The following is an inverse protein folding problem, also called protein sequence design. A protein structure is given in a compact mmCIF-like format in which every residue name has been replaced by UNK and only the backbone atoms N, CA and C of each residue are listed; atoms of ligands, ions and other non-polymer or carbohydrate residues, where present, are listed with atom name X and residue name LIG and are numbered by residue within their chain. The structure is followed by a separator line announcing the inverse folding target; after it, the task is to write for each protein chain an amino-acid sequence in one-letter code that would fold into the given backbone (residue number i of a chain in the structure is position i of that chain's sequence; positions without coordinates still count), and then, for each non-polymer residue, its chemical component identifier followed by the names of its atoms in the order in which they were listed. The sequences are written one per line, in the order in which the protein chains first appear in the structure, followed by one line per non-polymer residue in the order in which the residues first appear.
data_IF_660285925377
#
_entry.id   IF_660285925377
#
_cell.length_a   1.000
_cell.length_b   1.000
_cell.length_c   1.000
_cell.angle_alpha   90.00
_cell.angle_beta   90.00
_cell.angle_gamma   90.00
#
_symmetry.space_group_name_H-M   'P 1'
#
loop_
_entity.id
_entity.type
_entity.pdbx_description
1 polymer ?
#
# COMPACT_ATOMS: atom_id res chain seq x y z
N UNK A 1 25.46 2.33 0.78
CA UNK A 1 23.99 3.11 1.06
C UNK A 1 23.07 1.97 0.64
N UNK A 2 22.29 1.87 1.70
CA UNK A 2 21.54 1.16 2.13
C UNK A 2 20.22 1.62 1.07
N UNK A 3 19.85 1.02 -0.37
CA UNK A 3 18.59 0.95 -0.91
C UNK A 3 17.10 1.02 -0.18
N UNK A 4 16.35 1.75 -0.46
CA UNK A 4 14.98 2.09 -0.48
C UNK A 4 14.20 0.56 -0.23
N UNK A 5 14.78 -0.77 -0.81
CA UNK A 5 14.19 -1.81 -1.16
C UNK A 5 14.96 -2.63 -0.33
N UNK A 6 16.38 -2.56 0.34
CA UNK A 6 17.36 -3.12 1.11
C UNK A 6 16.17 -2.60 2.15
N UNK A 7 15.81 -1.61 2.82
CA UNK A 7 15.01 -1.08 4.18
C UNK A 7 14.00 -1.63 4.48
N UNK A 8 12.92 -1.99 2.95
CA UNK A 8 11.83 -2.53 3.02
C UNK A 8 12.08 -3.85 3.56
N UNK A 9 12.90 -4.95 2.57
CA UNK A 9 12.94 -6.28 2.89
C UNK A 9 13.11 -6.30 4.43
N UNK A 10 14.09 -6.06 5.12
CA UNK A 10 14.83 -6.19 6.65
C UNK A 10 13.22 -5.14 7.51
N UNK A 11 12.66 -4.52 7.45
CA UNK A 11 11.80 -4.31 8.10
C UNK A 11 11.34 -5.46 8.23
N UNK A 12 10.10 -6.03 6.79
CA UNK A 12 9.44 -6.79 7.57
C UNK A 12 10.11 -8.12 7.64
N UNK A 13 11.46 -8.62 7.53
CA UNK A 13 11.74 -9.61 8.62
C UNK A 13 12.02 -9.70 9.93
N UNK A 14 12.35 -8.42 10.54
CA UNK A 14 12.00 -8.20 11.94
C UNK A 14 10.81 -7.80 12.83
N UNK A 15 9.64 -8.17 11.77
CA UNK A 15 8.47 -7.82 12.63
C UNK A 15 7.85 -9.19 12.86
N UNK A 16 8.07 -10.47 12.36
CA UNK A 16 7.70 -11.64 12.18
C UNK A 16 6.43 -11.69 11.65
N UNK A 17 6.48 -11.32 10.33
CA UNK A 17 5.04 -11.94 9.98
C UNK A 17 5.24 -13.12 8.59
N UNK A 18 4.89 -14.16 9.34
CA UNK A 18 4.29 -15.18 8.93
C UNK A 18 2.94 -15.08 8.50
N UNK A 19 2.45 -14.46 7.34
CA UNK A 19 1.03 -14.02 6.49
C UNK A 19 0.99 -14.68 5.30
N UNK A 20 0.12 -15.25 4.76
CA UNK A 20 -0.21 -16.06 3.64
C UNK A 20 -0.29 -15.22 2.45
N UNK A 21 0.29 -15.57 1.81
CA UNK A 21 0.74 -14.49 0.38
C UNK A 21 -0.76 -14.24 -0.04
N UNK A 22 -1.68 -13.94 0.55
CA UNK A 22 -3.06 -13.17 0.09
C UNK A 22 -2.72 -11.84 -0.36
N UNK A 23 -3.07 -11.46 -1.83
CA UNK A 23 -3.45 -10.18 -2.11
C UNK A 23 -4.43 -9.73 -1.57
N UNK A 24 -4.73 -8.54 -0.83
CA UNK A 24 -5.86 -7.81 0.07
C UNK A 24 -5.70 -8.26 1.00
N UNK A 25 -5.09 -9.25 1.85
CA UNK A 25 -5.42 -9.42 3.32
C UNK A 25 -4.52 -8.16 3.99
N UNK A 26 -3.43 -7.68 3.30
CA UNK A 26 -2.83 -6.32 4.08
C UNK A 26 -3.65 -4.98 4.69
N UNK A 27 -4.33 -4.70 2.94
CA UNK A 27 -5.95 -3.19 3.75
C UNK A 27 -6.85 -3.97 4.40
N UNK A 28 -7.44 -5.27 4.60
CA UNK A 28 -8.99 -5.40 5.69
C UNK A 28 -7.98 -5.49 7.04
N UNK A 29 -6.96 -6.44 7.34
CA UNK A 29 -5.65 -6.94 8.12
C UNK A 29 -5.61 -5.37 9.00
N UNK A 30 -5.29 -3.93 8.37
CA UNK A 30 -4.99 -3.10 8.76
C UNK A 30 -6.39 -2.22 9.64
N UNK A 31 -7.16 -2.25 8.94
CA UNK A 31 -8.85 -2.04 9.45
C UNK A 31 -8.63 -2.35 10.86
N UNK A 32 -8.90 -3.61 10.93
CA UNK A 32 -8.66 -5.02 12.20
C UNK A 32 -8.09 -4.10 13.26
N UNK A 33 -6.42 -4.50 12.87
CA UNK A 33 -5.60 -3.74 13.77
C UNK A 33 -6.16 -2.61 14.33
N UNK A 34 -6.40 -1.29 13.46
CA UNK A 34 -6.36 -0.38 14.02
C UNK A 34 -8.14 -0.53 15.31
N UNK A 35 -9.00 -0.80 15.07
CA UNK A 35 -10.03 -1.70 15.74
C UNK A 35 -9.57 -2.26 16.98
N UNK A 36 -8.64 -3.11 17.09
CA UNK A 36 -8.00 -3.29 17.91
C UNK A 36 -6.86 -3.02 18.52
N UNK A 37 -6.35 -1.64 17.96
CA UNK A 37 -5.23 -1.44 18.74
C UNK A 37 -4.88 0.22 18.73
N UNK A 38 -5.96 0.65 19.28
CA UNK A 38 -6.40 2.29 19.48
C UNK A 38 -5.29 3.39 19.88
N UNK A 39 -4.43 2.47 20.87
CA UNK A 39 -3.44 3.31 20.72
C UNK A 39 -2.15 3.76 20.31
N UNK A 40 -2.20 2.44 19.03
CA UNK A 40 -1.01 3.02 18.01
C UNK A 40 -1.52 3.20 16.34
N UNK A 41 -0.50 3.77 15.83
CA UNK A 41 -0.35 4.17 14.30
C UNK A 41 -0.38 3.02 13.52
N UNK A 42 -1.42 2.62 13.07
CA UNK A 42 -1.37 1.37 11.91
C UNK A 42 -0.90 2.21 10.39
N UNK A 43 -0.18 1.65 10.23
CA UNK A 43 0.26 1.67 8.55
C UNK A 43 0.61 0.86 7.96
N UNK A 44 0.05 0.91 6.54
CA UNK A 44 -0.52 -0.69 5.75
C UNK A 44 0.41 -0.19 4.36
N UNK A 45 1.26 -0.63 4.15
CA UNK A 45 2.56 -0.75 2.93
C UNK A 45 1.92 -1.94 2.06
N UNK A 46 1.14 -1.34 0.94
CA UNK A 46 0.48 -2.46 -0.08
C UNK A 46 0.89 -2.04 -1.43
N UNK A 47 1.17 -3.09 -2.14
CA UNK A 47 1.49 -2.67 -3.39
C UNK A 47 -0.09 -2.71 -4.53
N UNK A 48 -0.16 -1.50 -5.23
CA UNK A 48 -1.31 -1.41 -6.21
C UNK A 48 -1.90 -2.62 -6.62
N UNK A 49 -1.46 -3.63 -7.37
CA UNK A 49 -1.77 -4.75 -7.50
C UNK A 49 -2.49 -5.29 -6.55
N UNK A 50 -1.84 -5.31 -5.06
CA UNK A 50 -2.37 -6.49 -4.38
C UNK A 50 -3.51 -5.43 -3.43
N UNK A 51 -3.56 -3.90 -3.41
CA UNK A 51 -4.79 -3.02 -3.00
C UNK A 51 -6.19 -3.61 -3.66
N UNK A 52 -5.86 -4.05 -4.94
CA UNK A 52 -7.33 -3.98 -5.78
C UNK A 52 -7.74 -5.73 -5.28
N UNK A 53 -7.34 -6.14 -4.65
CA UNK A 53 -7.94 -7.37 -4.12
C UNK A 53 -9.21 -6.88 -2.96
N UNK A 54 -8.91 -5.55 -2.04
CA UNK A 54 -9.73 -5.43 -0.73
C UNK A 54 -9.94 -3.96 -1.21
N UNK A 55 -9.97 -3.24 -2.42
CA UNK A 55 -10.07 -1.83 -2.30
C UNK A 55 -11.38 -1.21 -1.93
N UNK A 56 -12.85 -1.76 -1.85
CA UNK A 56 -13.52 -1.74 -0.61
C UNK A 56 -13.29 -1.23 0.67
N UNK A 57 -12.54 -1.84 1.01
CA UNK A 57 -12.06 -1.15 2.95
C UNK A 57 -11.59 -0.46 3.08
N UNK A 58 -11.74 0.61 2.05
CA UNK A 58 -11.35 2.02 2.04
C UNK A 58 -12.48 2.67 2.63
N UNK A 59 -13.69 2.32 1.85
CA UNK A 59 -14.86 2.81 2.47
C UNK A 59 -15.58 2.35 3.47
N UNK A 60 -14.89 0.91 4.41
CA UNK A 60 -15.02 0.49 5.29
C UNK A 60 -14.06 1.18 6.33
N UNK A 61 -13.10 1.62 6.09
CA UNK A 61 -12.29 2.79 7.21
C UNK A 61 -12.90 3.99 7.17
N UNK A 62 -13.27 4.53 6.40
CA UNK A 62 -14.16 5.82 6.44
C UNK A 62 -15.44 5.59 6.96
N UNK A 63 -15.97 4.62 7.12
CA UNK A 63 -17.51 4.29 7.87
C UNK A 63 -16.99 3.89 9.42
N UNK A 64 -16.17 3.69 9.85
CA UNK A 64 -15.17 2.71 11.03
C UNK A 64 -14.76 4.11 11.65
N UNK A 65 -14.02 5.10 10.65
CA UNK A 65 -13.47 5.94 11.18
C UNK A 65 -12.26 6.03 11.45
N UNK A 66 -11.46 4.28 11.55
CA UNK A 66 -10.16 3.89 11.68
C UNK A 66 -9.02 4.52 11.13
N UNK A 67 -7.90 5.30 11.64
CA UNK A 67 -6.75 6.05 11.68
C UNK A 67 -5.78 5.17 10.96
N UNK A 68 -6.02 4.36 10.16
CA UNK A 68 -4.87 3.71 8.78
C UNK A 68 -4.45 4.41 8.14
N UNK A 69 -3.35 4.73 7.93
CA UNK A 69 -2.67 5.40 6.79
C UNK A 69 -2.16 4.75 5.19
N UNK A 70 -2.78 4.45 4.79
CA UNK A 70 -2.71 3.28 3.51
C UNK A 70 -1.67 3.65 2.83
N UNK A 71 -0.79 3.26 2.39
CA UNK A 71 1.02 3.44 1.52
C UNK A 71 0.65 2.58 0.36
N UNK A 72 0.48 3.37 -0.59
CA UNK A 72 0.16 1.88 -1.72
C UNK A 72 1.12 2.13 -2.50
N UNK A 73 1.97 1.24 -2.76
CA UNK A 73 3.29 1.99 -3.86
C UNK A 73 2.89 1.00 -5.01
N UNK A 74 2.77 2.16 -6.04
CA UNK A 74 2.42 1.50 -6.96
C UNK A 74 3.80 2.39 -8.43
N UNK A 75 4.22 0.84 -8.99
CA UNK A 75 4.70 0.36 -9.99
C UNK A 75 4.19 0.45 -11.70
N UNK A 76 2.79 0.04 -11.43
CA UNK A 76 1.65 -0.22 -12.47
C UNK A 76 2.01 -1.58 -12.94
N UNK A 77 2.49 -2.50 -11.90
CA UNK A 77 2.58 -4.19 -12.17
C UNK A 77 2.69 -4.77 -11.13
N UNK A 78 2.13 -6.08 -11.31
CA UNK A 78 2.66 -7.23 -10.76
C UNK A 78 4.29 -7.36 -10.68
N UNK A 79 4.93 -6.51 -10.19
CA UNK A 79 6.44 -6.63 -10.15
C UNK A 79 6.94 -8.15 -9.26
N UNK A 80 6.42 -8.38 -8.17
CA UNK A 80 6.43 -9.90 -7.88
C UNK A 80 6.86 -10.63 -9.09
N UNK A 81 5.90 -11.08 -10.15
CA UNK A 81 5.57 -11.69 -11.31
C UNK A 81 6.76 -11.50 -12.34
N UNK A 82 7.20 -10.14 -12.21
CA UNK A 82 8.17 -9.98 -13.65
C UNK A 82 9.69 -10.18 -12.95
N UNK A 83 9.86 -10.48 -11.07
CA UNK A 83 11.21 -10.60 -10.85
C UNK A 83 10.95 -12.47 -10.70
N UNK A 84 9.88 -13.02 -10.83
CA UNK A 84 10.25 -14.64 -11.24
C UNK A 84 10.12 -14.83 -12.78
N UNK A 85 9.32 -13.49 -13.96
CA UNK A 85 9.55 -13.96 -14.90
C UNK A 85 11.14 -14.07 -15.86
N UNK A 86 11.82 -12.93 -14.95
CA UNK A 86 13.02 -12.81 -15.57
C UNK A 86 14.02 -13.96 -14.84
N UNK A 87 13.96 -14.57 -13.65
CA UNK A 87 14.67 -15.45 -12.81
C UNK A 87 14.46 -16.95 -14.02
N UNK A 88 13.05 -17.25 -14.68
CA UNK A 88 13.00 -18.40 -14.94
C UNK A 88 12.74 -18.02 -16.50
N UNK A 89 13.46 -16.82 -17.49
CA UNK A 89 14.21 -16.91 -18.53
C UNK A 89 12.43 -16.48 -19.56
N UNK A 90 11.41 -16.22 -19.03
CA UNK A 90 10.26 -15.94 -19.67
C UNK A 90 9.67 -14.27 -20.59
N UNK A 91 9.84 -14.98 -21.69
CA UNK A 91 9.79 -13.64 -22.85
C UNK A 91 8.82 -12.65 -22.42
N UNK A 92 7.56 -13.30 -22.01
CA UNK A 92 6.02 -12.51 -21.76
C UNK A 92 5.91 -12.78 -20.59
N UNK A 93 4.85 -11.87 -19.83
CA UNK A 93 3.83 -12.03 -18.84
C UNK A 93 3.03 -11.60 -18.95
N UNK A 94 1.52 -12.00 -20.03
CA UNK A 94 0.76 -11.26 -20.12
C UNK A 94 -0.57 -11.44 -18.61
N UNK A 95 -1.22 -10.05 -18.95
CA UNK A 95 -2.31 -10.10 -17.68
C UNK A 95 -1.46 -9.29 -16.32
N UNK A 96 -0.23 -8.75 -16.61
CA UNK A 96 0.82 -8.31 -15.39
C UNK A 96 0.87 -6.85 -14.94
N UNK A 97 0.04 -6.44 -16.07
CA UNK A 97 0.26 -4.73 -16.15
C UNK A 97 -0.76 -4.05 -15.54
N UNK A 98 -1.07 -2.57 -15.00
CA UNK A 98 -1.88 -2.20 -14.12
C UNK A 98 -1.79 -0.67 -15.00
N UNK A 99 -1.95 -0.04 -16.10
CA UNK A 99 -1.44 1.23 -16.35
C UNK A 99 -2.41 2.14 -15.74
N UNK A 100 -3.64 2.21 -15.85
CA UNK A 100 -4.84 2.54 -15.26
C UNK A 100 -5.62 3.17 -14.07
N UNK A 101 -4.84 2.53 -13.35
CA UNK A 101 -5.06 2.76 -11.35
C UNK A 101 -5.03 4.13 -10.91
N UNK A 102 -5.96 4.86 -10.29
CA UNK A 102 -5.90 6.25 -10.13
C UNK A 102 -6.12 5.80 -8.14
N UNK A 103 -5.46 5.55 -7.75
CA UNK A 103 -5.59 5.47 -5.63
C UNK A 103 -6.36 6.38 -5.48
N UNK A 104 -5.73 7.70 -5.29
CA UNK A 104 -6.12 8.78 -4.96
C UNK A 104 -7.78 9.00 -5.54
N UNK A 105 -8.07 8.97 -6.52
CA UNK A 105 -9.40 9.34 -7.21
C UNK A 105 -10.26 7.77 -6.57
N UNK A 106 -9.67 6.54 -6.04
CA UNK A 106 -10.58 5.00 -5.41
C UNK A 106 -10.54 5.22 -4.50
N UNK A 107 -9.77 6.62 -3.33
CA UNK A 107 -9.81 6.41 -1.74
C UNK A 107 -10.78 7.88 -1.70
N UNK A 108 -10.77 8.55 -2.65
CA UNK A 108 -11.79 10.10 -2.53
C UNK A 108 -13.12 9.39 -2.72
N UNK A 109 -13.40 8.77 -3.57
CA UNK A 109 -14.80 8.13 -3.85
C UNK A 109 -15.19 7.19 -2.95
N UNK A 110 -14.12 6.93 -2.04
CA UNK A 110 -15.03 5.99 -0.90
C UNK A 110 -15.01 7.12 0.49
N UNK A 111 -14.68 8.08 0.37
CA UNK A 111 -14.32 8.77 1.43
C UNK A 111 -13.44 8.93 2.21
N UNK A 112 -12.09 8.40 2.04
CA UNK A 112 -10.56 8.56 2.05
C UNK A 112 -9.81 9.88 1.93
N UNK A 113 -9.36 10.90 2.48
CA UNK A 113 -8.52 11.79 2.03
C UNK A 113 -7.05 10.95 1.30
N UNK A 114 -6.64 11.72 0.68
CA UNK A 114 -5.23 10.94 -0.59
C UNK A 114 -4.38 12.13 -0.76
N UNK A 115 -3.10 11.56 -1.29
CA UNK A 115 -2.07 12.54 -1.76
C UNK A 115 -1.36 11.38 -2.76
N UNK A 116 -1.03 11.78 -4.16
CA UNK A 116 -0.23 11.23 -5.16
C UNK A 116 1.54 11.62 -4.87
N UNK A 117 2.36 11.41 -4.70
CA UNK A 117 3.57 11.85 -5.10
C UNK A 117 4.51 10.32 -5.82
N UNK A 118 5.15 11.45 -6.52
CA UNK A 118 6.47 11.01 -7.24
C UNK A 118 7.74 11.38 -7.20
N UNK A 119 7.86 12.12 -5.82
CA UNK A 119 9.47 12.14 -5.60
C UNK A 119 9.43 12.08 -4.47
N UNK A 120 10.84 12.23 -3.64
CA UNK A 120 10.87 11.98 -2.25
C UNK A 120 10.27 12.73 -1.50
N UNK A 121 10.55 14.44 -1.60
CA UNK A 121 10.38 15.56 -0.51
C UNK A 121 8.56 15.18 -0.83
N UNK A 122 8.01 14.52 -2.02
CA UNK A 122 6.62 14.95 -1.67
C UNK A 122 5.64 14.02 -0.74
N UNK A 123 7.17 12.47 -1.41
CA UNK A 123 6.16 11.11 -0.34
C UNK A 123 6.82 11.75 1.37
N UNK A 124 7.94 12.73 1.70
CA UNK A 124 8.17 12.79 2.91
C UNK A 124 6.84 13.80 3.39
N UNK A 125 6.47 14.42 3.25
CA UNK A 125 5.32 15.37 3.53
C UNK A 125 3.79 15.25 3.60
N UNK A 126 3.74 14.26 2.44
CA UNK A 126 2.37 13.37 2.24
C UNK A 126 2.57 11.87 3.50
N UNK A 127 3.59 11.38 3.96
CA UNK A 127 3.79 10.54 5.33
C UNK A 127 3.61 11.18 6.61
N UNK A 128 4.15 12.27 6.50
CA UNK A 128 4.40 13.32 7.66
C UNK A 128 2.46 13.86 8.30
N UNK A 129 1.73 14.23 6.82
CA UNK A 129 0.59 14.28 7.17
C UNK A 129 -0.31 13.21 7.18
N UNK A 130 0.18 12.12 6.84
CA UNK A 130 -0.90 10.57 6.69
C UNK A 130 -1.05 10.20 8.47
N UNK A 131 0.67 10.20 8.70
CA UNK A 131 1.00 9.91 9.88
C UNK A 131 -0.14 10.73 11.20
N UNK A 132 -0.09 12.09 10.75
CA UNK A 132 -0.72 13.01 12.02
C UNK A 132 -2.10 13.03 12.10
N UNK A 133 -2.60 11.56 10.80
CA UNK A 133 -4.45 12.14 10.99
C UNK A 133 -4.77 10.92 11.89
N UNK A 134 -5.64 11.35 12.11
CA UNK A 134 -6.45 10.55 13.38
C UNK A 134 -7.94 9.91 12.63
N UNK A 135 -7.47 10.21 11.40
CA UNK A 135 -9.30 9.67 9.94
C UNK A 135 -8.28 8.81 9.12
N UNK A 136 -8.34 7.38 8.54
CA UNK A 136 -7.69 7.02 7.30
C UNK A 136 -7.76 8.25 6.43
N UNK A 137 -6.15 7.69 5.70
CA UNK A 137 -5.82 8.69 4.73
C UNK A 137 -4.93 7.04 3.81
N UNK A 138 -4.48 7.98 2.52
CA UNK A 138 -4.21 7.12 1.70
C UNK A 138 -3.31 8.19 0.95
N UNK A 139 -1.98 7.57 0.86
CA UNK A 139 -0.54 7.85 -0.06
C UNK A 139 -0.65 7.17 -0.71
N UNK A 140 -0.50 7.28 -2.29
CA UNK A 140 -0.15 6.95 -3.68
C UNK A 140 1.13 7.07 -4.01
N UNK A 141 1.81 5.99 -3.14
CA UNK A 141 3.67 6.53 -4.04
C UNK A 141 3.70 5.93 -5.37
N UNK A 142 4.06 6.65 -6.34
CA UNK A 142 4.82 5.90 -7.76
C UNK A 142 6.06 6.18 -7.51
N UNK A 143 6.38 5.06 -7.54
CA UNK A 143 7.49 4.07 -8.05
C UNK A 143 8.58 3.36 -9.24
N UNK A 144 9.25 3.38 -9.78
CA UNK A 144 9.79 2.73 -10.85
C UNK A 144 10.36 1.84 -11.46
#
# INVERSE_FOLDING_TARGET
MTTVREATFALLEAYGMTTVFGNGYGLSAAIGTALARTSDKVIAVIGDGASMYAIQGLHAAAQLGTPVSFVIIKNGRYEALHSFGRKFGMQSLPGTQLPHLNFCALAEAQGVAARRTDTAAALDEALKWSFAADVPSLVEAVVD
#
